data_IF_454605985834
#
_entry.id   IF_454605985834
#
_cell.length_a   1.000
_cell.length_b   1.000
_cell.length_c   1.000
_cell.angle_alpha   90.00
_cell.angle_beta   90.00
_cell.angle_gamma   90.00
#
_symmetry.space_group_name_H-M   'P 1'
#
loop_
_entity.id
_entity.type
_entity.pdbx_description
1 polymer ?
#
# COMPACT_ATOMS: atom_id res chain seq x y z
N UNK A 1 -16.51 -32.22 -15.12
CA UNK A 1 -16.74 -31.14 -13.96
C UNK A 1 -16.74 -29.99 -14.08
N UNK A 2 -17.11 -28.78 -13.69
CA UNK A 2 -17.51 -27.42 -13.13
C UNK A 2 -16.35 -26.36 -14.15
N UNK A 3 -17.20 -25.90 -14.51
CA UNK A 3 -15.55 -24.46 -15.57
C UNK A 3 -15.05 -24.04 -14.24
N UNK A 4 -14.04 -23.68 -13.85
CA UNK A 4 -13.31 -23.18 -12.89
C UNK A 4 -13.38 -21.57 -12.63
N UNK A 5 -13.53 -21.28 -13.41
CA UNK A 5 -14.06 -19.78 -13.76
C UNK A 5 -15.56 -19.90 -12.76
N UNK A 6 -16.62 -20.61 -12.95
CA UNK A 6 -17.92 -20.47 -12.24
C UNK A 6 -17.64 -20.86 -10.86
N UNK A 7 -16.88 -21.88 -10.90
CA UNK A 7 -16.68 -22.29 -9.39
C UNK A 7 -16.03 -21.51 -8.03
N UNK A 8 -15.22 -20.70 -8.90
CA UNK A 8 -14.43 -19.04 -8.78
C UNK A 8 -15.78 -17.97 -7.87
N UNK A 9 -16.59 -18.15 -9.48
CA UNK A 9 -17.73 -17.04 -8.94
C UNK A 9 -18.90 -17.20 -8.03
N UNK A 10 -18.83 -18.85 -7.86
CA UNK A 10 -19.55 -19.25 -7.10
C UNK A 10 -19.14 -19.26 -5.26
N UNK A 11 -17.81 -19.55 -5.42
CA UNK A 11 -17.32 -18.95 -4.24
C UNK A 11 -17.21 -17.84 -3.48
N UNK A 12 -16.68 -16.82 -4.98
CA UNK A 12 -16.73 -15.60 -4.33
C UNK A 12 -18.42 -14.92 -3.74
N UNK A 13 -19.35 -15.23 -4.32
CA UNK A 13 -20.43 -15.31 -4.10
C UNK A 13 -20.98 -15.26 -2.51
N UNK A 14 -21.08 -16.70 -2.53
CA UNK A 14 -20.41 -17.25 -1.21
C UNK A 14 -19.94 -16.51 0.20
N UNK A 15 -19.26 -15.99 -0.32
CA UNK A 15 -18.03 -15.52 0.54
C UNK A 15 -18.32 -14.00 1.02
N UNK A 16 -19.54 -13.19 0.43
CA UNK A 16 -20.25 -12.41 1.41
C UNK A 16 -20.70 -13.11 2.11
N UNK A 17 -20.88 -13.91 2.75
CA UNK A 17 -21.64 -14.13 3.85
C UNK A 17 -20.79 -14.66 5.13
N UNK A 18 -20.76 -13.70 6.17
CA UNK A 18 -19.27 -13.78 6.77
C UNK A 18 -19.48 -15.23 7.39
N UNK A 19 -20.24 -15.83 7.74
CA UNK A 19 -20.77 -16.64 8.70
C UNK A 19 -21.07 -18.01 7.92
N UNK A 20 -20.72 -18.11 6.59
CA UNK A 20 -20.87 -19.23 5.62
C UNK A 20 -19.48 -20.11 5.85
N UNK A 21 -19.06 -21.34 6.11
CA UNK A 21 -18.43 -21.74 6.31
C UNK A 21 -17.82 -22.92 4.72
N UNK A 22 -16.88 -22.61 4.38
CA UNK A 22 -16.47 -23.42 2.80
C UNK A 22 -16.01 -24.74 3.05
N UNK A 23 -16.90 -26.04 2.66
CA UNK A 23 -16.70 -27.20 2.58
C UNK A 23 -16.37 -27.72 1.51
N UNK A 24 -15.51 -28.69 1.13
CA UNK A 24 -15.27 -29.88 0.21
C UNK A 24 -14.08 -28.66 -0.90
N UNK A 25 -13.48 -27.82 -0.29
CA UNK A 25 -12.80 -27.36 -1.18
C UNK A 25 -11.40 -27.69 -1.91
N UNK A 26 -11.17 -29.10 -1.09
CA UNK A 26 -10.11 -30.06 -1.47
C UNK A 26 -10.37 -30.74 -3.05
N UNK A 27 -11.58 -31.27 -3.10
CA UNK A 27 -12.20 -31.11 -4.38
C UNK A 27 -12.06 -30.28 -5.37
N UNK A 28 -12.09 -29.36 -5.76
CA UNK A 28 -11.68 -28.31 -6.55
C UNK A 28 -10.25 -28.83 -7.40
N UNK A 29 -9.20 -29.16 -6.24
CA UNK A 29 -8.09 -29.73 -6.80
C UNK A 29 -7.87 -30.89 -7.67
N UNK A 30 -9.06 -31.54 -7.62
CA UNK A 30 -9.03 -32.78 -8.56
C UNK A 30 -9.72 -32.10 -10.32
N UNK A 31 -9.69 -30.73 -10.47
CA UNK A 31 -10.37 -30.30 -11.66
C UNK A 31 -8.95 -29.89 -13.01
N UNK A 32 -8.71 -30.53 -13.35
CA UNK A 32 -7.61 -30.66 -14.23
C UNK A 32 -7.57 -28.89 -14.97
N UNK A 33 -8.95 -28.22 -15.49
CA UNK A 33 -9.12 -26.69 -16.44
C UNK A 33 -8.14 -26.41 -15.27
N UNK A 34 -8.51 -25.98 -13.96
CA UNK A 34 -7.85 -25.21 -12.46
C UNK A 34 -6.21 -25.21 -12.74
N UNK A 35 -5.91 -26.24 -13.05
CA UNK A 35 -4.13 -26.62 -13.44
C UNK A 35 -3.78 -26.12 -14.65
N UNK A 36 -4.35 -25.74 -16.25
CA UNK A 36 -4.41 -24.99 -17.23
C UNK A 36 -4.07 -23.38 -17.32
N UNK A 37 -5.23 -22.93 -16.18
CA UNK A 37 -5.74 -21.78 -15.94
C UNK A 37 -4.22 -21.00 -14.80
N UNK A 38 -3.65 -22.18 -14.26
CA UNK A 38 -2.68 -21.97 -13.32
C UNK A 38 -1.45 -21.86 -14.05
N UNK A 39 -1.00 -22.92 -15.38
CA UNK A 39 0.11 -22.46 -16.04
C UNK A 39 0.20 -21.26 -16.75
N UNK A 40 -0.96 -20.88 -17.67
CA UNK A 40 -1.42 -19.84 -18.14
C UNK A 40 -0.92 -18.18 -17.34
N UNK A 41 -1.05 -18.39 -16.05
CA UNK A 41 -0.92 -17.09 -15.34
C UNK A 41 0.47 -17.51 -14.57
N UNK A 42 1.21 -18.39 -14.28
CA UNK A 42 2.77 -18.76 -14.37
C UNK A 42 3.77 -18.55 -15.31
N UNK A 43 3.47 -18.97 -16.66
CA UNK A 43 4.11 -18.57 -17.74
C UNK A 43 3.90 -17.50 -18.38
N UNK A 44 3.18 -16.66 -18.15
CA UNK A 44 2.65 -14.98 -18.30
C UNK A 44 4.10 -14.53 -17.31
N UNK A 45 4.78 -14.86 -16.64
CA UNK A 45 5.67 -14.43 -15.24
C UNK A 45 7.31 -15.06 -15.94
N UNK A 46 7.93 -13.33 -16.19
CA UNK A 46 9.10 -13.30 -16.69
C UNK A 46 10.33 -14.81 -15.61
N UNK A 47 9.55 -14.79 -14.72
CA UNK A 47 10.75 -15.99 -13.83
C UNK A 47 10.03 -17.22 -13.67
N UNK A 48 9.51 -17.60 -14.84
CA UNK A 48 8.60 -19.04 -14.95
C UNK A 48 10.10 -19.78 -15.63
N UNK A 49 10.82 -19.56 -16.24
CA UNK A 49 12.17 -20.46 -16.88
C UNK A 49 12.96 -20.64 -15.73
N UNK A 50 13.01 -20.52 -14.33
CA UNK A 50 14.20 -20.69 -12.87
C UNK A 50 13.70 -22.09 -12.47
N UNK A 51 14.73 -22.88 -12.88
CA UNK A 51 14.69 -24.36 -12.43
C UNK A 51 14.31 -24.66 -11.02
N UNK A 52 13.35 -25.38 -10.34
CA UNK A 52 13.73 -25.53 -8.92
C UNK A 52 14.57 -26.09 -8.20
N UNK A 53 14.08 -27.06 -6.69
CA UNK A 53 15.59 -28.06 -6.54
C UNK A 53 15.61 -28.86 -7.09
N UNK A 54 14.46 -29.58 -8.18
CA UNK A 54 14.55 -30.47 -9.09
C UNK A 54 15.08 -30.76 -10.32
N UNK A 55 15.22 -29.27 -10.43
CA UNK A 55 16.38 -28.55 -11.92
C UNK A 55 15.18 -28.99 -13.00
N UNK A 56 13.81 -28.97 -12.46
CA UNK A 56 12.81 -28.96 -13.51
C UNK A 56 12.39 -27.81 -13.89
N UNK A 57 12.18 -27.34 -14.85
CA UNK A 57 11.23 -26.50 -15.29
C UNK A 57 9.81 -26.45 -15.47
N UNK A 58 9.04 -25.23 -15.48
CA UNK A 58 7.41 -25.30 -16.42
C UNK A 58 7.33 -25.67 -17.55
N UNK A 59 8.59 -25.78 -18.82
CA UNK A 59 8.16 -26.22 -19.67
C UNK A 59 8.61 -28.02 -19.58
N UNK A 60 7.28 -28.29 -20.41
CA UNK A 60 7.38 -30.41 -20.04
C UNK A 60 5.96 -30.11 -19.37
N UNK A 61 5.47 -29.24 -19.61
CA UNK A 61 4.13 -29.82 -18.44
C UNK A 61 2.92 -30.51 -19.18
N UNK A 62 2.56 -31.69 -19.22
CA UNK A 62 1.56 -33.00 -20.09
C UNK A 62 0.19 -32.80 -18.88
N UNK A 63 -0.48 -33.35 -19.94
CA UNK A 63 -1.57 -33.74 -19.20
C UNK A 63 -1.22 -34.92 -18.22
N UNK A 64 -0.67 -35.63 -18.53
CA UNK A 64 -0.04 -37.15 -17.48
C UNK A 64 0.35 -36.67 -16.41
N UNK A 65 0.95 -35.66 -16.30
CA UNK A 65 2.27 -34.89 -15.33
C UNK A 65 1.30 -34.36 -14.16
N UNK A 66 0.16 -33.51 -15.00
CA UNK A 66 -0.80 -33.31 -13.94
C UNK A 66 -1.81 -34.14 -13.45
N UNK A 67 -2.23 -35.21 -14.46
CA UNK A 67 -3.02 -36.18 -13.66
C UNK A 67 -2.35 -37.37 -12.61
N UNK A 68 -0.85 -37.60 -12.67
CA UNK A 68 -0.19 -37.86 -11.49
C UNK A 68 -0.29 -37.12 -10.25
N UNK A 69 0.01 -35.58 -10.30
CA UNK A 69 -0.16 -34.98 -9.30
C UNK A 69 -1.81 -34.76 -8.84
N UNK A 70 -2.17 -34.65 -9.56
CA UNK A 70 -4.15 -34.98 -9.13
C UNK A 70 -4.03 -35.77 -8.82
N UNK A 71 -4.21 -37.01 -8.97
CA UNK A 71 -3.94 -38.86 -8.17
C UNK A 71 -3.39 -38.71 -6.94
N UNK A 72 -1.60 -38.31 -6.37
CA UNK A 72 -1.32 -38.36 -5.56
C UNK A 72 -2.00 -37.32 -4.57
N UNK A 73 -3.21 -36.26 -5.00
CA UNK A 73 -3.74 -35.07 -4.15
C UNK A 73 -4.92 -35.94 -3.52
N UNK A 74 -5.59 -37.01 -4.34
CA UNK A 74 -6.50 -37.55 -4.41
C UNK A 74 -6.26 -38.62 -3.25
N UNK A 75 -5.13 -39.26 -3.11
CA UNK A 75 -4.51 -40.52 -2.11
C UNK A 75 -4.04 -39.78 -0.68
N UNK A 76 -3.81 -38.67 -0.61
CA UNK A 76 -3.60 -37.94 0.28
C UNK A 76 -1.77 -37.76 0.32
N UNK A 77 -1.12 -39.04 -0.70
CA UNK A 77 0.40 -38.38 -0.78
C UNK A 77 1.51 -37.75 -0.97
N UNK A 78 0.34 -36.42 -1.18
CA UNK A 78 1.24 -35.26 -2.05
C UNK A 78 1.73 -34.30 -0.88
N UNK A 79 3.24 -34.42 -0.96
CA UNK A 79 4.42 -33.94 0.32
C UNK A 79 5.17 -32.48 -0.67
N UNK A 80 4.70 -31.38 -0.31
CA UNK A 80 5.17 -30.21 -1.41
C UNK A 80 7.36 -30.56 -0.56
N UNK A 81 7.44 -30.12 -1.86
CA UNK A 81 9.53 -30.26 -1.53
C UNK A 81 9.60 -29.16 -1.10
N UNK A 82 10.89 -28.68 -0.26
CA UNK A 82 11.98 -27.84 0.20
C UNK A 82 11.84 -26.71 -0.65
N UNK A 83 11.88 -25.44 -0.58
CA UNK A 83 12.17 -24.94 -1.76
C UNK A 83 13.85 -24.33 -1.95
N UNK A 84 14.24 -24.10 -2.19
CA UNK A 84 15.81 -23.93 -2.90
C UNK A 84 16.32 -22.35 -2.49
N UNK A 85 16.64 -22.17 -1.52
CA UNK A 85 16.96 -20.74 -0.97
C UNK A 85 18.45 -20.40 -2.07
N UNK A 86 18.09 -18.96 -2.20
CA UNK A 86 19.03 -18.30 -3.39
C UNK A 86 18.25 -16.59 -2.96
N UNK A 87 19.96 -16.10 -2.75
CA UNK A 87 19.91 -14.67 -2.52
C UNK A 87 20.12 -13.56 -3.55
N UNK A 88 18.80 -12.67 -3.10
CA UNK A 88 19.12 -11.57 -4.22
C UNK A 88 19.22 -10.33 -3.15
N UNK A 89 20.57 -9.30 -4.04
CA UNK A 89 20.65 -8.26 -3.28
C UNK A 89 19.80 -7.38 -3.49
N UNK A 90 19.65 -6.84 -2.13
CA UNK A 90 18.58 -5.57 -2.16
C UNK A 90 19.44 -4.31 -3.24
N UNK A 91 18.52 -3.68 -3.96
CA UNK A 91 19.12 -2.67 -4.51
C UNK A 91 19.54 -1.50 -3.36
N UNK A 92 20.49 -0.89 -3.42
CA UNK A 92 21.21 0.15 -2.78
C UNK A 92 21.44 -0.61 -1.32
N UNK A 93 21.29 -1.61 -1.27
CA UNK A 93 22.02 -2.12 0.75
C UNK A 93 22.75 -3.36 0.63
N UNK A 94 23.74 -3.48 1.17
CA UNK A 94 24.57 -4.69 1.48
C UNK A 94 23.70 -6.25 2.20
N UNK A 95 22.35 -6.01 2.63
CA UNK A 95 21.16 -6.83 2.94
C UNK A 95 20.77 -7.87 1.91
N UNK A 96 21.12 -9.21 1.81
CA UNK A 96 20.17 -10.12 1.04
C UNK A 96 19.18 -10.21 1.57
N UNK A 97 17.86 -10.64 0.25
CA UNK A 97 16.43 -11.15 0.08
C UNK A 97 16.69 -12.48 0.05
N UNK A 98 16.40 -13.45 0.79
CA UNK A 98 16.41 -14.68 0.88
C UNK A 98 14.80 -15.09 0.33
N UNK A 99 15.34 -15.86 -1.06
CA UNK A 99 14.04 -16.13 -2.01
C UNK A 99 14.18 -17.60 -2.36
N UNK A 100 13.04 -18.54 -1.61
CA UNK A 100 12.45 -19.92 -1.68
C UNK A 100 11.98 -19.43 -3.38
N UNK A 101 12.94 -20.22 -4.14
CA UNK A 101 12.47 -21.33 -5.05
C UNK A 101 11.92 -22.49 -5.19
N UNK A 102 10.53 -22.45 -5.26
CA UNK A 102 9.92 -23.65 -4.95
C UNK A 102 9.57 -24.42 -6.81
N UNK A 103 9.67 -25.92 -6.46
CA UNK A 103 9.48 -27.24 -7.28
C UNK A 103 8.18 -25.91 -8.91
N UNK A 104 8.26 -26.79 -9.80
CA UNK A 104 7.73 -26.55 -10.78
C UNK A 104 6.14 -27.12 -10.64
N UNK A 105 5.76 -28.01 -9.85
CA UNK A 105 4.86 -28.98 -9.73
C UNK A 105 4.15 -28.02 -8.44
N UNK A 106 5.02 -27.47 -7.30
CA UNK A 106 4.78 -27.18 -6.24
C UNK A 106 4.15 -26.00 -6.46
N UNK A 107 4.42 -25.00 -7.33
CA UNK A 107 4.39 -23.32 -8.05
C UNK A 107 3.23 -23.66 -9.02
N UNK A 108 2.71 -25.05 -9.29
CA UNK A 108 1.25 -25.08 -10.29
C UNK A 108 0.41 -25.55 -8.84
N UNK A 109 0.63 -26.36 -8.05
CA UNK A 109 -0.59 -26.62 -7.03
C UNK A 109 -1.02 -25.36 -5.71
N UNK A 110 -0.02 -24.40 -5.75
CA UNK A 110 0.18 -23.42 -4.99
C UNK A 110 -0.59 -22.44 -5.48
N UNK A 111 -1.10 -21.96 -7.23
CA UNK A 111 -1.52 -21.48 -7.84
C UNK A 111 -2.59 -21.38 -7.33
N UNK A 112 -3.14 -22.70 -7.93
CA UNK A 112 -4.39 -23.01 -7.52
C UNK A 112 -5.21 -22.78 -6.40
N UNK A 113 -4.04 -23.11 -5.23
CA UNK A 113 -4.92 -22.96 -3.73
C UNK A 113 -5.04 -21.30 -3.73
N UNK A 114 -3.88 -20.17 -4.64
CA UNK A 114 -3.65 -19.54 -3.80
C UNK A 114 -4.95 -18.45 -5.10
N UNK A 115 -5.53 -18.95 -6.39
CA UNK A 115 -6.83 -18.63 -6.85
C UNK A 115 -8.06 -19.08 -5.51
N UNK A 116 -8.36 -20.22 -5.45
CA UNK A 116 -9.08 -20.68 -4.29
C UNK A 116 -9.52 -19.59 -3.45
N UNK A 117 -8.03 -19.11 -2.49
CA UNK A 117 -7.93 -18.52 -1.17
C UNK A 117 -8.35 -16.86 -1.84
N UNK A 118 -8.15 -16.37 -2.72
CA UNK A 118 -8.70 -15.45 -3.64
C UNK A 118 -10.01 -14.93 -3.74
N UNK A 119 -10.58 -15.91 -3.72
CA UNK A 119 -12.11 -15.96 -4.10
C UNK A 119 -12.97 -15.58 -3.12
N UNK A 120 -12.03 -16.55 -1.53
CA UNK A 120 -12.64 -16.46 -0.44
C UNK A 120 -13.02 -15.64 -0.03
N UNK A 121 -11.17 -14.73 0.38
CA UNK A 121 -10.71 -13.46 1.22
C UNK A 121 -10.54 -12.36 0.75
N UNK A 122 -11.09 -12.28 -0.79
CA UNK A 122 -10.94 -10.76 -1.25
C UNK A 122 -12.11 -9.95 -1.30
N UNK A 123 -13.09 -10.51 -0.92
CA UNK A 123 -14.61 -9.81 -0.89
C UNK A 123 -14.37 -9.16 0.59
N UNK A 124 -13.70 -10.64 1.55
CA UNK A 124 -13.80 -10.09 3.25
C UNK A 124 -12.53 -9.11 3.65
N UNK A 125 -11.94 -9.00 2.79
CA UNK A 125 -10.63 -7.70 2.93
C UNK A 125 -11.14 -6.34 3.14
N UNK A 126 -10.55 -5.43 3.88
CA UNK A 126 -10.53 -4.06 4.56
C UNK A 126 -10.29 -3.00 3.15
N UNK A 127 -11.23 -2.00 2.21
CA UNK A 127 -10.66 -1.75 1.57
C UNK A 127 -9.90 -0.47 1.63
N UNK A 128 -9.05 -0.53 3.15
CA UNK A 128 -7.94 0.13 3.59
C UNK A 128 -6.75 -0.61 3.23
N UNK A 129 -6.67 -1.75 3.15
CA UNK A 129 -5.43 -2.85 2.70
C UNK A 129 -5.32 -2.88 1.48
N UNK A 130 -4.23 -2.72 0.56
CA UNK A 130 -4.19 -2.56 -1.14
C UNK A 130 -2.96 -3.51 -1.26
N UNK A 131 -2.12 -4.10 0.03
CA UNK A 131 -0.67 -4.96 -0.51
C UNK A 131 -1.13 -6.19 -1.10
N UNK A 132 -0.92 -6.32 -2.53
CA UNK A 132 -0.47 -7.97 -3.19
C UNK A 132 -2.08 -8.41 -3.39
N UNK A 133 -3.20 -7.22 -3.56
CA UNK A 133 -4.08 -7.49 -3.98
C UNK A 133 -5.11 -7.43 -5.16
N UNK A 134 -5.62 -8.00 -5.83
CA UNK A 134 -5.94 -7.77 -7.54
C UNK A 134 -6.86 -6.77 -8.15
N UNK A 135 -6.28 -5.45 -8.94
CA UNK A 135 -6.17 -4.70 -9.05
C UNK A 135 -5.92 -3.24 -7.90
N UNK A 136 -5.12 -3.39 -7.08
CA UNK A 136 -4.60 -2.68 -5.97
C UNK A 136 -3.49 -2.37 -6.10
N UNK A 137 -2.77 -1.30 -5.92
CA UNK A 137 -1.37 -0.88 -6.05
C UNK A 137 -0.89 0.16 -5.49
N UNK A 138 0.27 0.07 -5.20
CA UNK A 138 1.46 1.40 -4.42
C UNK A 138 0.19 2.97 -4.32
N UNK A 139 0.00 2.88 -5.68
CA UNK A 139 -0.93 4.08 -6.18
C UNK A 139 -1.92 4.06 -5.61
N UNK A 140 -2.89 2.92 -5.68
CA UNK A 140 -4.51 3.15 -4.73
C UNK A 140 -4.19 3.51 -3.64
N UNK A 141 -3.24 3.01 -2.46
CA UNK A 141 -2.86 3.28 -1.30
C UNK A 141 -2.68 4.87 -1.32
N UNK A 142 -1.78 5.73 -1.76
CA UNK A 142 -1.30 6.72 -2.05
C UNK A 142 -2.67 7.80 -2.17
N UNK A 143 -3.47 7.60 -2.96
CA UNK A 143 -4.29 8.15 -3.77
C UNK A 143 -5.52 8.03 -2.46
N UNK A 144 -5.93 7.46 -1.95
CA UNK A 144 -6.46 7.07 -0.46
C UNK A 144 -6.08 7.80 0.80
N UNK A 145 -4.72 7.43 0.94
CA UNK A 145 -4.15 8.89 1.38
C UNK A 145 -4.69 10.64 1.37
N UNK A 146 -4.39 10.82 0.60
CA UNK A 146 -4.57 11.98 -0.33
C UNK A 146 -6.17 12.61 -0.08
N UNK A 147 -7.06 11.36 -0.46
CA UNK A 147 -8.50 11.85 0.07
C UNK A 147 -8.68 11.66 1.58
N UNK A 148 -8.77 10.75 2.05
CA UNK A 148 -8.53 10.16 3.46
C UNK A 148 -8.19 11.29 5.03
N UNK A 149 -6.71 10.93 4.49
CA UNK A 149 -6.15 12.44 5.69
C UNK A 149 -6.42 13.46 5.85
N UNK A 150 -7.28 14.26 5.27
CA UNK A 150 -7.11 15.49 4.85
C UNK A 150 -7.15 15.89 6.51
N UNK A 151 -6.53 16.58 7.05
CA UNK A 151 -6.68 17.11 8.60
C UNK A 151 -6.06 16.64 9.54
N UNK A 152 -5.38 15.54 9.33
CA UNK A 152 -4.25 15.19 10.27
C UNK A 152 -3.26 15.92 10.59
N UNK A 153 -2.85 15.56 12.26
CA UNK A 153 -2.22 16.44 12.65
C UNK A 153 -0.78 15.34 13.09
N UNK A 154 -0.89 14.63 13.19
CA UNK A 154 0.13 13.55 13.43
C UNK A 154 -0.04 12.03 12.79
N UNK A 155 1.17 11.35 11.96
CA UNK A 155 1.52 10.15 10.95
C UNK A 155 2.08 9.45 12.14
N UNK A 156 1.47 8.38 12.37
CA UNK A 156 2.09 7.39 13.00
C UNK A 156 2.35 6.27 11.41
N UNK A 157 3.71 6.13 11.51
CA UNK A 157 4.16 5.14 10.69
C UNK A 157 4.74 3.41 11.16
N UNK A 158 3.92 2.72 10.77
CA UNK A 158 4.42 1.45 11.11
C UNK A 158 5.00 0.63 10.44
N UNK A 159 5.87 0.17 10.82
CA UNK A 159 6.48 -1.35 9.79
C UNK A 159 6.55 -2.43 10.66
N UNK A 160 6.08 -4.20 10.13
CA UNK A 160 6.22 -4.94 11.09
C UNK A 160 7.78 -5.50 10.63
N UNK A 161 8.35 -6.10 11.90
CA UNK A 161 9.41 -6.81 11.62
C UNK A 161 9.41 -7.82 11.01
N UNK A 162 10.47 -8.28 9.80
CA UNK A 162 10.75 -9.57 9.32
C UNK A 162 9.12 -10.42 8.74
N UNK A 163 7.81 -9.83 8.26
CA UNK A 163 6.12 -10.06 8.75
C UNK A 163 6.34 -11.23 7.87
N UNK A 164 7.05 -11.60 6.82
CA UNK A 164 7.71 -13.19 6.01
C UNK A 164 7.84 -14.34 6.87
N UNK A 165 9.29 -13.63 7.45
CA UNK A 165 9.66 -15.07 8.33
C UNK A 165 9.10 -15.24 9.70
N UNK A 166 8.33 -14.08 10.02
CA UNK A 166 7.87 -14.28 11.97
C UNK A 166 6.56 -15.07 12.17
N UNK A 167 5.95 -15.45 10.90
CA UNK A 167 4.52 -15.85 11.17
C UNK A 167 4.73 -16.87 12.05
N UNK A 168 3.78 -17.21 13.09
CA UNK A 168 2.94 -18.90 13.64
C UNK A 168 2.49 -19.08 12.55
N UNK A 169 2.91 -20.53 12.65
CA UNK A 169 1.51 -20.99 11.70
C UNK A 169 0.78 -21.43 12.47
N UNK A 170 0.60 -21.71 13.76
CA UNK A 170 -0.79 -21.95 14.15
C UNK A 170 -1.68 -21.16 13.91
N UNK A 171 -1.28 -19.56 13.80
CA UNK A 171 -2.59 -18.61 14.20
C UNK A 171 -3.01 -18.57 12.63
N UNK A 172 -1.84 -18.53 11.72
CA UNK A 172 -2.42 -18.73 10.69
C UNK A 172 -3.38 -19.26 9.77
N UNK A 173 -3.00 -21.15 10.89
CA UNK A 173 -4.54 -22.01 10.57
C UNK A 173 -5.35 -21.81 11.21
N UNK A 174 -5.49 -21.38 12.14
CA UNK A 174 -6.63 -21.19 13.65
C UNK A 174 -7.69 -19.93 12.96
N UNK A 175 -7.09 -18.92 12.13
CA UNK A 175 -7.45 -18.09 11.27
C UNK A 175 -8.02 -18.22 9.94
N UNK A 176 -7.84 -19.32 9.39
CA UNK A 176 -8.03 -20.52 8.24
C UNK A 176 -9.20 -21.19 8.63
N UNK A 177 -8.99 -21.62 9.74
CA UNK A 177 -10.40 -22.66 10.20
C UNK A 177 -11.47 -21.80 10.65
N UNK A 178 -11.82 -20.59 10.84
CA UNK A 178 -12.71 -19.70 10.97
C UNK A 178 -13.60 -19.85 9.85
N UNK A 179 -12.93 -19.84 8.53
CA UNK A 179 -13.97 -19.66 6.96
C UNK A 179 -14.04 -20.76 6.76
N UNK A 180 -12.89 -21.72 6.57
CA UNK A 180 -13.03 -23.21 5.89
C UNK A 180 -12.88 -24.68 6.81
N UNK A 181 -14.07 -25.14 6.13
CA UNK A 181 -14.20 -26.58 7.36
C UNK A 181 -14.27 -27.42 5.96
N UNK A 182 -13.02 -27.94 6.06
CA UNK A 182 -11.81 -28.25 5.46
C UNK A 182 -10.87 -29.12 5.68
N UNK A 183 -11.07 -30.06 6.62
CA UNK A 183 -9.49 -30.47 6.87
C UNK A 183 -8.41 -31.03 6.28
N UNK A 184 -8.55 -31.51 4.81
CA UNK A 184 -7.65 -31.92 4.03
C UNK A 184 -6.85 -31.03 3.28
N UNK A 185 -7.43 -29.48 2.96
CA UNK A 185 -7.63 -28.29 2.14
C UNK A 185 -6.44 -27.97 3.78
N UNK A 186 -6.76 -27.81 5.03
CA UNK A 186 -5.82 -27.09 5.60
C UNK A 186 -4.17 -28.21 6.30
N UNK A 187 -4.74 -29.07 6.28
CA UNK A 187 -3.71 -29.92 5.99
C UNK A 187 -2.85 -29.70 5.01
N UNK A 188 -3.12 -29.84 3.64
CA UNK A 188 -2.52 -29.09 2.48
C UNK A 188 -1.20 -28.20 2.90
N UNK A 189 -2.07 -26.85 3.09
CA UNK A 189 -1.48 -25.47 3.57
C UNK A 189 -0.36 -25.59 4.49
N UNK A 190 -0.53 -26.47 5.61
CA UNK A 190 0.44 -26.74 6.85
C UNK A 190 1.46 -27.36 6.18
N UNK A 191 1.28 -28.54 5.26
CA UNK A 191 2.88 -29.40 4.27
C UNK A 191 3.16 -28.12 4.03
N UNK A 192 3.01 -27.08 3.00
CA UNK A 192 3.22 -25.82 2.84
C UNK A 192 4.45 -25.28 3.09
N UNK A 193 3.54 -24.90 4.55
CA UNK A 193 4.54 -24.30 5.65
C UNK A 193 5.32 -24.67 5.93
N UNK A 194 5.28 -26.47 6.82
CA UNK A 194 6.16 -27.01 7.08
C UNK A 194 7.65 -27.21 5.58
N UNK A 195 7.06 -27.11 4.83
CA UNK A 195 7.97 -27.92 3.58
C UNK A 195 9.34 -27.79 3.81
N UNK A 196 9.93 -26.23 4.68
CA UNK A 196 11.39 -26.36 4.60
C UNK A 196 12.37 -25.31 3.56
N UNK A 197 13.03 -25.36 3.82
CA UNK A 197 14.18 -24.86 2.87
C UNK A 197 15.86 -25.60 2.48
N UNK A 198 15.86 -25.64 1.46
CA UNK A 198 17.28 -26.26 1.03
C UNK A 198 18.15 -25.00 1.12
N UNK A 199 19.28 -24.91 1.72
CA UNK A 199 20.39 -23.85 1.93
C UNK A 199 21.49 -24.81 1.86
N UNK A 200 22.48 -24.50 0.34
CA UNK A 200 24.14 -25.00 0.33
C UNK A 200 23.99 -26.56 0.57
N UNK A 201 22.84 -27.33 0.24
CA UNK A 201 22.53 -28.91 0.37
C UNK A 201 22.64 -29.34 1.46
N UNK A 202 21.97 -28.55 2.71
CA UNK A 202 21.65 -28.79 4.04
C UNK A 202 20.02 -28.55 3.97
N UNK A 203 19.43 -29.52 4.63
CA UNK A 203 17.53 -29.57 4.37
C UNK A 203 17.82 -28.41 6.12
N UNK A 204 17.00 -27.47 6.22
CA UNK A 204 16.58 -26.68 6.95
C UNK A 204 14.78 -27.08 7.31
N UNK A 205 14.63 -27.26 8.49
CA UNK A 205 13.00 -26.77 9.03
C UNK A 205 12.64 -25.29 9.01
N UNK A 206 11.49 -25.30 8.02
CA UNK A 206 11.21 -24.06 8.53
C UNK A 206 10.03 -23.79 10.29
N UNK A 207 10.53 -23.33 10.66
CA UNK A 207 9.61 -23.10 11.89
C UNK A 207 8.63 -22.09 12.14
N UNK A 208 8.99 -21.03 12.02
CA UNK A 208 8.48 -19.63 11.31
C UNK A 208 8.75 -19.47 10.15
N UNK A 209 7.56 -18.75 9.34
CA UNK A 209 7.61 -17.49 8.59
C UNK A 209 6.70 -18.47 7.13
N UNK A 210 6.45 -17.93 6.11
CA UNK A 210 6.03 -18.64 4.80
C UNK A 210 6.85 -18.02 3.77
N UNK A 211 6.95 -19.00 2.98
CA UNK A 211 8.54 -19.70 2.23
C UNK A 211 8.46 -18.20 0.94
N UNK A 212 9.91 -17.56 1.33
CA UNK A 212 9.30 -16.09 0.13
C UNK A 212 9.43 -16.14 -0.71
N UNK A 213 8.55 -16.13 -1.91
CA UNK A 213 8.46 -16.85 -3.73
C UNK A 213 7.29 -17.63 -4.21
N UNK A 214 6.64 -18.29 -2.87
CA UNK A 214 5.34 -18.94 -2.81
C UNK A 214 4.06 -17.99 -3.47
N UNK A 215 3.57 -18.60 -4.43
CA UNK A 215 2.33 -17.88 -4.89
C UNK A 215 0.99 -17.54 -4.19
N UNK A 216 1.19 -18.56 -2.54
CA UNK A 216 0.24 -18.79 -1.76
C UNK A 216 0.41 -17.37 -1.02
N UNK A 217 1.77 -17.24 -0.71
CA UNK A 217 2.70 -16.39 0.61
C UNK A 217 1.74 -14.96 0.99
N UNK A 218 1.37 -14.08 -0.24
CA UNK A 218 0.80 -12.83 -0.10
C UNK A 218 -0.66 -13.37 0.59
N UNK A 219 -1.19 -13.66 0.04
CA UNK A 219 -2.39 -14.09 0.68
C UNK A 219 -2.73 -14.66 2.13
N UNK A 220 -1.99 -15.52 2.10
CA UNK A 220 -1.95 -16.05 3.86
C UNK A 220 -1.65 -14.92 4.70
N UNK A 221 -0.35 -13.93 4.48
CA UNK A 221 -0.37 -13.02 4.97
C UNK A 221 -1.60 -11.65 5.06
N UNK A 222 -2.14 -11.50 3.94
CA UNK A 222 -3.18 -10.65 4.09
C UNK A 222 -4.07 -10.80 5.15
N UNK A 223 -4.63 -12.67 5.20
CA UNK A 223 -5.45 -12.91 5.68
C UNK A 223 -5.34 -12.82 6.93
N UNK A 224 -3.78 -13.08 7.52
CA UNK A 224 -3.17 -12.71 8.58
C UNK A 224 -3.46 -11.80 9.53
N UNK A 225 -2.82 -10.30 8.22
CA UNK A 225 -2.91 -8.85 8.70
C UNK A 225 -3.94 -8.63 8.60
N UNK A 226 -5.41 -8.86 7.81
CA UNK A 226 -6.49 -8.58 8.39
C UNK A 226 -7.44 -8.36 9.56
N UNK A 227 -6.94 -9.33 10.58
CA UNK A 227 -7.19 -9.41 11.93
C UNK A 227 -6.78 -8.12 12.69
N UNK A 228 -5.50 -7.34 12.35
CA UNK A 228 -5.18 -6.14 12.47
C UNK A 228 -5.65 -5.04 12.24
N UNK A 229 -6.26 -5.25 10.62
CA UNK A 229 -7.59 -3.99 9.68
C UNK A 229 -8.80 -4.34 10.76
N UNK A 230 -9.33 -4.81 10.77
CA UNK A 230 -10.52 -5.37 11.88
C UNK A 230 -10.58 -4.40 13.14
N UNK A 231 -9.22 -5.30 13.96
CA UNK A 231 -8.69 -4.42 15.11
C UNK A 231 -8.77 -2.71 15.06
N UNK A 232 -8.09 -2.46 13.89
CA UNK A 232 -8.07 -0.80 13.33
C UNK A 232 -9.18 -0.19 13.56
N UNK A 233 -10.36 -1.43 13.05
CA UNK A 233 -11.79 -0.55 12.38
C UNK A 233 -12.53 -0.32 13.67
N UNK A 234 -12.48 -1.14 14.72
CA UNK A 234 -12.92 -1.30 16.05
C UNK A 234 -12.18 -0.24 17.00
N UNK A 235 -11.07 -0.29 17.26
CA UNK A 235 -10.18 1.06 17.70
C UNK A 235 -10.67 2.30 16.76
N UNK A 236 -11.11 2.32 15.60
CA UNK A 236 -11.08 3.47 14.86
C UNK A 236 -13.00 3.88 15.42
N UNK A 237 -13.62 3.04 15.83
CA UNK A 237 -15.21 3.64 16.18
C UNK A 237 -15.03 3.50 17.66
N UNK A 238 -13.94 3.37 18.34
CA UNK A 238 -14.27 3.62 19.82
C UNK A 238 -13.12 4.95 20.22
N UNK A 239 -12.66 5.25 19.11
CA UNK A 239 -11.65 7.10 18.94
C UNK A 239 -12.62 7.97 18.26
N UNK A 240 -13.48 7.13 17.74
CA UNK A 240 -13.82 8.45 16.69
C UNK A 240 -15.42 9.09 17.60
N UNK A 241 -14.69 10.64 17.85
CA UNK A 241 -16.00 11.64 18.64
C UNK A 241 -16.93 11.45 17.43
N UNK A 242 -18.28 11.61 18.34
CA UNK A 242 -19.44 11.75 17.33
C UNK A 242 -19.55 13.06 16.82
N UNK A 243 -18.71 13.98 17.42
CA UNK A 243 -19.02 15.66 17.12
C UNK A 243 -18.27 16.28 15.93
N UNK A 244 -18.95 16.51 15.37
CA UNK A 244 -19.45 16.96 13.93
C UNK A 244 -17.73 18.49 13.63
N UNK A 245 -16.90 18.35 13.25
CA UNK A 245 -15.81 19.03 13.08
C UNK A 245 -16.61 20.43 12.69
N UNK A 246 -15.96 21.57 13.24
CA UNK A 246 -16.08 23.05 12.99
C UNK A 246 -15.63 23.53 11.78
N UNK A 247 -16.22 23.06 11.12
CA UNK A 247 -15.47 23.51 9.76
C UNK A 247 -15.86 25.01 9.46
N UNK A 248 -15.97 25.71 10.30
CA UNK A 248 -15.68 27.70 10.34
C UNK A 248 -15.18 28.03 11.71
N UNK A 249 -14.14 28.84 11.68
CA UNK A 249 -14.53 30.00 12.53
C UNK A 249 -15.45 31.01 12.84
N UNK A 250 -15.93 31.17 13.45
CA UNK A 250 -17.06 31.84 14.20
C UNK A 250 -16.90 33.04 13.46
N UNK A 251 -15.39 33.75 13.94
CA UNK A 251 -14.97 34.94 13.70
C UNK A 251 -14.85 35.26 11.59
N UNK A 252 -14.47 34.09 11.31
CA UNK A 252 -14.29 34.25 9.73
C UNK A 252 -15.83 34.08 8.96
N UNK A 253 -16.72 33.44 9.79
CA UNK A 253 -18.08 33.21 8.97
C UNK A 253 -18.68 34.99 8.97
N UNK A 254 -18.36 35.69 10.30
CA UNK A 254 -18.76 36.84 10.52
C UNK A 254 -18.42 37.62 9.41
N UNK A 255 -16.90 37.60 9.04
CA UNK A 255 -16.60 38.02 8.01
C UNK A 255 -16.52 38.50 6.80
N UNK A 256 -17.00 36.96 6.30
CA UNK A 256 -17.77 37.09 5.05
C UNK A 256 -19.14 37.46 4.69
N UNK A 257 -19.83 37.29 6.25
CA UNK A 257 -21.51 37.71 5.87
C UNK A 257 -21.16 39.41 5.98
N UNK A 258 -20.38 39.89 6.56
CA UNK A 258 -20.08 41.39 6.20
C UNK A 258 -19.55 41.61 5.04
N UNK A 259 -18.77 41.06 4.42
CA UNK A 259 -17.86 41.25 2.97
C UNK A 259 -19.09 41.39 2.09
N UNK A 260 -20.18 40.19 2.11
CA UNK A 260 -21.26 39.79 1.38
C UNK A 260 -22.65 40.93 1.46
N UNK A 261 -22.81 41.14 2.89
CA UNK A 261 -23.56 42.23 3.02
C UNK A 261 -23.22 43.61 2.44
N UNK A 262 -22.18 44.13 2.24
CA UNK A 262 -21.80 45.31 2.40
C UNK A 262 -21.85 44.88 0.50
N UNK A 263 -21.18 43.94 -0.26
CA UNK A 263 -21.30 43.85 -1.68
C UNK A 263 -23.10 43.94 -2.23
N UNK A 264 -23.91 42.99 -1.71
CA UNK A 264 -25.38 43.78 -1.85
C UNK A 264 -25.91 44.79 -1.89
N UNK A 265 -26.01 45.29 -0.73
CA UNK A 265 -25.82 46.93 -0.52
C UNK A 265 -25.33 47.98 -1.66
N UNK A 266 -24.48 47.16 -1.86
CA UNK A 266 -23.47 48.33 -2.76
C UNK A 266 -24.13 48.05 -4.39
N UNK A 267 -24.58 47.13 -4.84
CA UNK A 267 -25.07 47.06 -6.11
C UNK A 267 -26.72 47.46 -5.93
N UNK A 268 -27.59 47.52 -5.01
CA UNK A 268 -28.50 48.56 -4.82
C UNK A 268 -28.51 49.80 -5.10
N UNK A 269 -27.39 50.32 -4.51
CA UNK A 269 -26.95 52.24 -4.28
C UNK A 269 -25.98 51.97 -5.60
N UNK A 270 -25.52 51.49 -6.49
CA UNK A 270 -24.78 51.34 -7.02
C UNK A 270 -24.88 52.53 -8.19
N UNK A 271 -25.84 52.79 -9.24
CA UNK A 271 -26.48 53.45 -9.94
C UNK A 271 -26.48 54.73 -9.32
N UNK A 272 -27.11 54.90 -8.49
CA UNK A 272 -27.15 56.49 -7.67
C UNK A 272 -25.71 57.03 -6.81
N UNK A 273 -24.86 56.49 -6.91
CA UNK A 273 -23.81 56.92 -6.39
C UNK A 273 -22.76 57.79 -7.13
N UNK A 274 -22.03 58.71 -6.30
CA UNK A 274 -21.37 59.58 -7.53
C UNK A 274 -19.96 58.64 -7.73
N UNK A 275 -18.67 59.02 -8.82
CA UNK A 275 -17.31 58.56 -9.09
C UNK A 275 -16.44 58.44 -7.74
N UNK A 276 -16.40 59.18 -6.65
CA UNK A 276 -15.67 59.44 -5.83
C UNK A 276 -16.42 58.66 -4.63
N UNK A 277 -18.30 58.54 -4.07
CA UNK A 277 -18.09 57.68 -3.56
C UNK A 277 -17.77 56.47 -3.86
N UNK A 278 -18.23 55.89 -5.04
CA UNK A 278 -17.70 54.65 -5.56
C UNK A 278 -16.56 54.24 -5.43
N UNK A 279 -15.39 55.17 -5.75
CA UNK A 279 -13.74 54.80 -5.29
C UNK A 279 -13.64 54.19 -3.86
N UNK A 280 -14.12 55.41 -2.99
CA UNK A 280 -14.66 55.08 -1.37
C UNK A 280 -14.86 53.61 -1.01
N UNK A 281 -15.81 53.01 -1.76
CA UNK A 281 -16.67 51.81 -1.55
C UNK A 281 -15.37 50.63 -2.09
N UNK A 282 -15.37 51.28 -3.08
CA UNK A 282 -14.24 50.09 -3.68
C UNK A 282 -13.10 49.57 -2.63
N UNK A 283 -12.27 51.71 -1.99
CA UNK A 283 -11.38 50.98 -1.03
C UNK A 283 -11.64 49.87 0.09
N UNK A 284 -13.34 50.55 0.71
CA UNK A 284 -13.72 49.87 2.02
C UNK A 284 -13.58 48.06 1.51
N UNK A 285 -14.28 47.78 0.42
CA UNK A 285 -14.69 46.27 -0.11
C UNK A 285 -13.49 46.05 -0.28
N UNK A 286 -11.88 46.16 -0.72
CA UNK A 286 -10.69 45.46 -0.38
C UNK A 286 -10.31 45.26 0.56
N UNK A 287 -10.72 46.25 1.37
CA UNK A 287 -10.27 46.04 3.08
C UNK A 287 -10.40 45.33 3.68
N UNK A 288 -12.54 44.59 3.83
CA UNK A 288 -13.12 43.87 3.81
C UNK A 288 -12.43 42.42 3.34
N UNK A 289 -12.57 42.06 1.89
CA UNK A 289 -11.99 41.10 1.47
C UNK A 289 -10.55 40.59 2.17
N UNK A 290 -9.52 41.79 2.16
CA UNK A 290 -8.36 41.45 2.60
C UNK A 290 -8.21 41.23 3.86
N UNK A 291 -9.17 41.69 5.23
CA UNK A 291 -9.38 41.15 6.42
C UNK A 291 -10.04 39.57 6.54
N UNK A 292 -10.97 39.33 5.34
CA UNK A 292 -11.47 38.03 5.31
C UNK A 292 -10.32 37.20 4.72
N UNK A 293 -9.16 37.35 3.70
CA UNK A 293 -8.48 37.13 3.68
C UNK A 293 -7.08 36.96 5.16
N UNK A 294 -6.92 37.34 5.63
CA UNK A 294 -6.11 37.11 6.85
C UNK A 294 -6.82 36.41 7.84
N UNK A 295 -8.02 36.05 7.84
CA UNK A 295 -8.83 35.06 8.95
C UNK A 295 -8.30 33.52 8.63
N UNK A 296 -8.13 32.56 9.27
CA UNK A 296 -8.70 31.70 8.79
C UNK A 296 -9.80 30.55 8.93
N UNK A 297 -10.63 29.60 7.93
CA UNK A 297 -11.93 29.14 7.39
C UNK A 297 -11.59 27.91 8.87
N UNK A 298 -10.89 27.89 8.87
CA UNK A 298 -10.90 26.09 9.50
C UNK A 298 -10.40 26.87 11.39
N UNK A 299 -10.75 25.93 11.89
CA UNK A 299 -10.41 26.05 13.47
C UNK A 299 -9.07 24.68 13.36
N UNK A 300 -8.09 25.55 13.30
CA UNK A 300 -7.14 24.42 13.58
C UNK A 300 -6.73 23.23 14.62
N UNK A 301 -7.77 23.39 15.50
CA UNK A 301 -7.08 22.23 16.72
C UNK A 301 -8.64 22.84 17.39
N UNK A 302 -9.64 21.66 16.86
CA UNK A 302 -10.86 21.35 17.68
C UNK A 302 -10.58 20.43 19.06
N UNK A 303 -10.13 20.50 20.10
CA UNK A 303 -9.60 19.35 20.62
C UNK A 303 -10.84 18.67 21.00
N UNK A 304 -11.80 18.81 20.83
CA UNK A 304 -13.09 17.98 20.99
C UNK A 304 -13.33 16.92 19.80
N UNK A 305 -12.41 16.65 18.71
CA UNK A 305 -12.57 16.31 17.52
C UNK A 305 -11.52 15.63 16.92
N UNK A 306 -11.96 14.18 17.74
CA UNK A 306 -10.88 13.27 17.61
C UNK A 306 -11.06 11.77 16.48
N UNK A 307 -10.12 11.85 15.82
CA UNK A 307 -10.29 10.77 14.32
C UNK A 307 -9.05 10.04 14.42
N UNK A 308 -9.25 8.41 14.26
CA UNK A 308 -8.41 7.96 13.24
C UNK A 308 -8.46 7.53 12.26
N UNK A 309 -7.18 7.58 10.89
CA UNK A 309 -7.34 7.14 9.87
C UNK A 309 -6.27 5.88 9.46
N UNK A 310 -6.62 5.26 8.52
CA UNK A 310 -5.88 3.94 8.60
C UNK A 310 -5.79 3.50 7.19
N UNK A 311 -4.29 3.29 6.77
CA UNK A 311 -4.09 3.12 5.45
C UNK A 311 -2.99 1.58 5.54
N UNK A 312 -2.83 0.80 4.93
CA UNK A 312 -1.90 0.12 4.62
C UNK A 312 -1.82 -1.22 3.42
N UNK A 313 -0.09 -1.05 2.60
CA UNK A 313 0.27 -1.81 2.17
C UNK A 313 1.07 -2.88 2.54
N UNK A 314 0.38 -3.98 2.76
CA UNK A 314 1.35 -5.34 3.00
C UNK A 314 1.97 -4.98 4.64
N UNK A 315 3.23 -4.98 4.76
CA UNK A 315 3.58 -5.00 6.16
C UNK A 315 3.87 -3.30 6.49
N UNK A 316 3.70 -3.06 5.83
CA UNK A 316 3.81 -1.04 5.85
C UNK A 316 2.61 -0.68 5.71
N UNK A 317 2.72 0.05 6.62
CA UNK A 317 0.81 0.76 7.49
C UNK A 317 1.20 1.67 7.58
N UNK A 318 0.52 3.11 7.54
CA UNK A 318 0.14 4.58 8.10
C UNK A 318 -0.87 5.19 8.65
N UNK A 319 -0.99 5.08 9.84
CA UNK A 319 -1.61 5.41 10.96
C UNK A 319 -1.70 7.20 10.84
N UNK A 320 -3.05 8.27 10.47
CA UNK A 320 -3.55 9.19 10.73
C UNK A 320 -3.94 9.50 12.01
N UNK A 321 -3.81 10.27 12.94
CA UNK A 321 -4.24 10.74 14.09
C UNK A 321 -4.78 12.58 14.16
N UNK A 322 -6.22 12.16 14.08
CA UNK A 322 -6.48 13.92 14.77
C UNK A 322 -6.64 13.67 16.33
N UNK A 323 -6.06 14.83 16.17
CA UNK A 323 -5.67 14.64 17.90
C UNK A 323 -4.09 15.19 18.96
N UNK A 324 -3.81 14.82 19.61
CA UNK A 324 -2.77 15.47 20.74
C UNK A 324 -1.88 14.35 20.21
N UNK A 325 -0.38 14.78 20.88
CA UNK A 325 0.69 13.57 20.59
C UNK A 325 0.57 12.64 21.31
N UNK A 326 -0.04 12.71 22.40
CA UNK A 326 -0.41 12.04 23.54
C UNK A 326 -0.95 10.77 22.80
N UNK A 327 -2.23 11.15 22.30
CA UNK A 327 -2.92 10.43 21.54
C UNK A 327 -2.61 9.47 20.95
N UNK A 328 -1.69 10.17 19.80
CA UNK A 328 -0.95 9.01 18.88
C UNK A 328 -0.10 8.19 19.60
N UNK A 329 0.76 8.24 20.36
CA UNK A 329 1.85 7.70 21.24
C UNK A 329 1.28 6.36 22.17
N UNK A 330 -0.20 6.84 22.56
CA UNK A 330 -1.18 6.02 22.46
C UNK A 330 -1.24 4.94 22.05
N UNK A 331 -1.84 4.84 20.43
CA UNK A 331 -2.15 4.22 19.44
C UNK A 331 -0.99 3.46 19.21
N UNK A 332 0.30 3.94 19.30
CA UNK A 332 1.15 3.60 18.90
C UNK A 332 1.01 2.25 20.02
N UNK A 333 1.06 2.34 20.81
CA UNK A 333 1.49 1.61 22.15
C UNK A 333 0.22 0.46 22.07
N UNK A 334 -1.25 0.77 22.14
CA UNK A 334 -2.05 -0.28 22.23
C UNK A 334 -1.73 -1.05 20.43
N UNK A 335 -1.58 -0.75 19.75
CA UNK A 335 -1.38 -1.46 17.99
C UNK A 335 0.28 -2.13 18.29
N UNK A 336 0.74 -1.54 19.04
CA UNK A 336 2.01 -2.52 19.71
C UNK A 336 2.25 -3.81 20.37
N UNK A 337 0.84 -3.87 22.08
CA UNK A 337 0.44 -4.80 22.63
C UNK A 337 -0.10 -5.94 21.54
N UNK A 338 -1.16 -5.27 20.47
CA UNK A 338 -2.21 -6.20 20.04
C UNK A 338 -1.52 -7.31 19.30
N UNK A 339 -0.21 -6.57 18.55
CA UNK A 339 0.29 -7.50 17.23
C UNK A 339 1.76 -8.53 18.58
N UNK A 340 1.70 -8.24 19.65
CA UNK A 340 2.51 -8.91 20.30
C UNK A 340 1.72 -9.90 20.88
N UNK A 341 0.52 -9.77 21.84
CA UNK A 341 -0.41 -10.71 22.35
C UNK A 341 -1.30 -11.44 21.35
N UNK A 342 -1.80 -11.10 20.25
CA UNK A 342 -2.58 -11.62 19.32
C UNK A 342 -1.78 -12.21 18.13
N UNK A 343 -1.22 -11.56 17.55
CA UNK A 343 -0.21 -11.73 16.25
C UNK A 343 1.00 -12.30 16.92
N UNK A 344 1.75 -12.05 17.74
CA UNK A 344 2.83 -12.64 18.57
C UNK A 344 4.48 -12.04 17.33
N UNK A 345 3.47 -10.96 16.66
CA UNK A 345 4.78 -10.00 15.82
C UNK A 345 5.28 -9.06 16.74
N UNK A 346 6.68 -8.86 15.84
CA UNK A 346 7.24 -7.88 16.67
C UNK A 346 7.25 -6.83 15.85
N UNK A 347 6.97 -5.44 16.44
CA UNK A 347 6.44 -4.20 15.75
C UNK A 347 8.52 -3.47 15.70
N UNK A 348 8.59 -2.98 14.18
CA UNK A 348 9.95 -2.58 14.22
C UNK A 348 10.27 -0.78 14.95
N UNK A 349 10.80 -1.06 16.24
CA UNK A 349 11.39 -0.05 17.01
C UNK A 349 11.80 0.98 16.22
N UNK A 350 12.52 0.98 15.69
CA UNK A 350 13.72 1.14 14.95
C UNK A 350 13.18 2.26 13.90
N UNK A 351 12.37 1.60 12.66
CA UNK A 351 11.89 2.06 11.79
C UNK A 351 9.69 3.16 12.39
N UNK A 352 9.50 2.81 13.52
CA UNK A 352 8.07 3.07 13.60
C UNK A 352 8.70 4.52 14.16
N UNK A 353 7.95 5.31 13.21
CA UNK A 353 8.17 7.26 13.49
C UNK A 353 6.81 7.81 13.96
N UNK A 354 6.50 8.34 14.93
CA UNK A 354 5.71 9.71 15.12
C UNK A 354 5.97 10.82 14.61
N UNK A 355 5.37 11.45 13.48
CA UNK A 355 5.76 12.31 12.68
C UNK A 355 4.82 13.33 12.91
N UNK A 356 4.85 14.46 12.75
CA UNK A 356 3.81 16.00 13.03
C UNK A 356 3.49 15.98 11.19
N UNK A 357 2.61 16.66 11.25
CA UNK A 357 2.29 16.86 9.65
C UNK A 357 2.89 17.95 8.74
N UNK A 358 3.57 18.74 10.03
CA UNK A 358 4.38 19.66 9.55
C UNK A 358 5.79 19.27 8.80
N UNK A 359 6.32 18.18 9.54
CA UNK A 359 7.42 17.75 8.71
C UNK A 359 6.72 16.60 7.43
N UNK A 360 7.63 15.84 7.22
CA UNK A 360 7.67 14.97 6.41
C UNK A 360 7.73 13.42 7.09
N UNK A 361 7.02 12.76 6.21
CA UNK A 361 6.52 11.64 6.56
C UNK A 361 6.90 10.62 5.45
N UNK A 362 7.80 9.95 5.52
CA UNK A 362 7.99 8.38 4.76
C UNK A 362 7.03 7.40 4.36
N UNK A 363 6.19 7.20 3.24
CA UNK A 363 5.43 6.07 2.87
C UNK A 363 5.70 5.56 1.79
N UNK A 364 5.69 4.47 1.08
CA UNK A 364 5.94 3.77 -0.06
C UNK A 364 7.17 4.41 -1.10
N UNK A 365 7.98 5.39 -0.34
CA UNK A 365 9.42 5.74 -0.98
C UNK A 365 8.07 7.34 -1.71
N UNK A 366 7.31 7.72 -0.95
CA UNK A 366 6.75 9.63 -1.16
C UNK A 366 7.02 10.17 0.19
N UNK A 367 7.12 11.15 0.03
CA UNK A 367 7.19 12.20 1.39
C UNK A 367 6.23 12.94 1.18
N UNK A 368 5.28 12.28 2.39
CA UNK A 368 3.93 12.94 2.68
C UNK A 368 3.70 14.24 3.58
N UNK A 369 3.31 14.98 3.28
CA UNK A 369 3.38 16.51 3.95
C UNK A 369 1.53 17.13 3.91
N UNK A 370 1.47 17.52 4.72
CA UNK A 370 -0.17 18.15 4.67
C UNK A 370 0.00 19.69 4.85
N UNK A 371 -0.40 20.75 3.58
CA UNK A 371 -0.58 21.97 2.91
C UNK A 371 -1.05 22.56 4.13
N UNK A 372 -0.30 23.61 4.70
CA UNK A 372 -0.80 24.48 5.42
C UNK A 372 -0.96 26.20 4.92
N UNK A 373 -0.44 25.98 3.41
CA UNK A 373 -0.49 27.59 3.17
C UNK A 373 -1.50 27.97 3.16
N UNK A 374 -1.99 29.22 3.33
CA UNK A 374 -3.34 29.80 2.95
C UNK A 374 -3.57 30.73 1.86
N UNK A 375 -1.97 30.54 1.06
CA UNK A 375 -1.34 31.80 0.25
C UNK A 375 -2.79 31.21 -0.97
N UNK A 376 -3.41 32.17 -2.05
CA UNK A 376 -4.04 32.39 -2.73
C UNK A 376 -3.29 31.96 -4.41
N UNK A 377 -3.74 31.08 -4.73
CA UNK A 377 -3.36 31.11 -6.09
C UNK A 377 -4.38 31.33 -7.32
N UNK A 378 -3.99 31.41 -8.48
CA UNK A 378 -5.04 31.96 -9.77
C UNK A 378 -4.79 30.26 -10.42
N UNK A 379 -5.89 30.24 -10.25
CA UNK A 379 -6.53 29.31 -11.39
C UNK A 379 -6.33 29.05 -12.81
N UNK A 380 -6.22 28.00 -13.75
CA UNK A 380 -6.64 28.73 -14.93
C UNK A 380 -7.68 29.22 -15.51
N UNK A 381 -8.94 28.89 -14.87
CA UNK A 381 -9.78 29.78 -15.44
C UNK A 381 -9.77 31.02 -15.23
N UNK A 382 -8.67 31.73 -14.39
CA UNK A 382 -9.06 33.28 -14.15
C UNK A 382 -9.23 33.42 -12.53
N UNK A 383 -9.84 32.67 -11.74
CA UNK A 383 -10.47 32.46 -10.36
C UNK A 383 -9.35 32.59 -9.38
N UNK A 384 -9.17 33.51 -8.27
CA UNK A 384 -8.42 33.37 -7.38
C UNK A 384 -9.22 32.53 -6.21
N UNK A 385 -8.39 31.18 -5.94
CA UNK A 385 -8.70 30.80 -4.94
C UNK A 385 -7.72 30.21 -3.76
N UNK A 386 -8.12 30.28 -2.42
CA UNK A 386 -6.92 30.15 -1.73
C UNK A 386 -6.26 28.38 -1.31
N UNK A 387 -5.25 28.20 -1.46
CA UNK A 387 -4.49 26.82 -1.40
C UNK A 387 -5.29 25.94 -0.21
N UNK A 388 -5.71 25.40 -0.83
CA UNK A 388 -6.43 24.18 0.47
C UNK A 388 -5.62 24.25 1.54
N UNK A 389 -6.04 24.37 2.38
CA UNK A 389 -5.70 24.02 3.72
C UNK A 389 -6.18 22.75 4.68
N UNK A 390 -4.73 21.84 4.96
CA UNK A 390 -5.55 20.35 5.61
C UNK A 390 -5.27 19.45 4.23
N UNK A 391 -4.94 19.93 3.18
CA UNK A 391 -4.99 18.50 2.26
C UNK A 391 -3.62 18.29 2.02
N UNK A 392 -3.58 16.58 2.00
CA UNK A 392 -2.48 16.40 1.93
C UNK A 392 -1.82 16.33 0.77
N UNK A 393 -0.18 16.81 0.65
CA UNK A 393 0.73 16.61 -0.44
C UNK A 393 1.51 15.43 -0.40
N UNK A 394 1.83 14.69 -1.66
CA UNK A 394 3.01 13.42 -2.08
C UNK A 394 3.79 14.66 -2.77
N UNK A 395 5.09 14.29 -2.18
CA UNK A 395 6.30 14.70 -2.95
C UNK A 395 7.17 13.41 -2.88
N UNK A 396 7.92 13.91 -4.61
CA UNK A 396 8.97 13.22 -4.81
C UNK A 396 10.60 13.32 -3.81
N UNK A 397 11.21 12.83 -2.77
CA UNK A 397 12.34 12.82 -2.16
C UNK A 397 13.42 13.23 -3.16
N UNK A 398 13.95 13.93 -3.03
CA UNK A 398 14.92 14.72 -3.84
C UNK A 398 15.90 13.49 -3.55
N UNK A 399 16.49 12.93 -2.26
CA UNK A 399 17.43 11.75 -2.57
C UNK A 399 17.16 10.20 -3.02
N UNK A 400 15.90 10.32 -3.18
CA UNK A 400 15.98 8.74 -4.35
C UNK A 400 16.40 9.04 -5.72
N UNK A 401 15.51 10.01 -6.49
CA UNK A 401 15.55 10.58 -7.85
C UNK A 401 17.41 10.98 -7.95
N UNK A 402 17.68 11.47 -7.34
CA UNK A 402 19.34 11.44 -7.01
C UNK A 402 20.22 10.45 -6.77
N UNK A 403 20.27 10.31 -5.93
CA UNK A 403 20.67 8.61 -5.46
C UNK A 403 21.02 7.48 -6.84
N UNK A 404 19.34 7.12 -7.04
CA UNK A 404 18.95 6.70 -8.34
C UNK A 404 19.79 7.03 -9.59
N UNK A 405 20.22 8.67 -9.73
CA UNK A 405 20.97 9.12 -10.78
C UNK A 405 22.58 8.89 -10.68
N UNK A 406 22.94 8.68 -9.68
CA UNK A 406 24.43 8.72 -8.97
C UNK A 406 24.56 7.11 -9.34
N UNK A 407 24.29 6.11 -8.61
CA UNK A 407 23.77 4.83 -9.16
C UNK A 407 24.08 4.59 -10.93
N UNK A 408 23.40 5.07 -11.46
CA UNK A 408 23.41 5.51 -13.13
C UNK A 408 24.87 5.41 -13.47
N UNK A 409 25.62 6.28 -12.60
CA UNK A 409 26.74 7.13 -13.14
C UNK A 409 26.25 8.26 -14.05
N UNK A 410 25.07 8.70 -13.97
CA UNK A 410 24.19 9.42 -15.04
C UNK A 410 24.57 10.97 -14.87
N UNK A 411 25.00 11.30 -13.61
CA UNK A 411 25.36 12.76 -13.46
C UNK A 411 26.42 13.11 -12.25
N UNK A 412 27.11 13.80 -11.95
CA UNK A 412 28.02 14.63 -10.92
C UNK A 412 27.52 15.52 -10.28
N UNK A 413 27.55 16.01 -8.95
CA UNK A 413 27.03 16.98 -8.28
C UNK A 413 28.35 17.80 -8.43
N UNK A 414 28.53 19.08 -8.99
CA UNK A 414 29.60 19.92 -8.56
C UNK A 414 29.11 20.70 -7.91
N UNK A 415 29.59 21.02 -6.11
CA UNK A 415 29.39 22.04 -5.46
C UNK A 415 30.11 23.36 -6.46
N UNK A 416 29.54 24.50 -6.24
CA UNK A 416 30.41 25.83 -6.87
C UNK A 416 30.76 26.31 -5.19
N UNK A 417 31.80 27.19 -5.94
CA UNK A 417 32.53 28.15 -4.74
C UNK A 417 31.65 28.84 -4.21
N UNK A 418 30.03 28.97 -4.57
CA UNK A 418 29.07 30.04 -4.14
C UNK A 418 28.10 28.65 -3.14
N UNK A 419 28.05 27.05 -2.94
CA UNK A 419 27.44 26.51 -1.61
C UNK A 419 26.44 25.80 -2.67
N UNK A 420 26.31 26.22 -3.67
CA UNK A 420 25.32 26.14 -4.79
C UNK A 420 25.20 24.44 -5.63
N UNK A 421 24.46 23.77 -5.76
CA UNK A 421 24.55 22.39 -6.01
C UNK A 421 24.53 22.44 -7.52
N UNK A 422 25.50 22.17 -8.55
CA UNK A 422 25.59 22.29 -10.11
C UNK A 422 25.50 20.96 -10.64
N UNK A 423 24.25 20.50 -11.19
CA UNK A 423 24.02 19.04 -11.95
C UNK A 423 25.25 19.08 -12.98
N UNK A 424 25.74 17.89 -13.26
CA UNK A 424 26.53 17.89 -14.40
C UNK A 424 26.30 16.16 -15.09
N UNK A 425 25.98 16.59 -16.19
CA UNK A 425 25.54 15.21 -16.79
C UNK A 425 26.46 13.95 -17.02
N UNK A 426 26.65 13.04 -17.02
CA UNK A 426 28.06 12.21 -17.34
C UNK A 426 27.92 10.99 -18.27
N UNK A 427 28.95 11.17 -19.11
CA UNK A 427 28.69 10.46 -20.70
C UNK A 427 28.46 8.67 -19.38
N UNK A 428 27.78 8.09 -20.15
CA UNK A 428 27.96 6.82 -19.40
C UNK A 428 28.71 5.67 -20.27
N UNK A 429 29.69 5.46 -19.96
CA UNK A 429 30.62 4.65 -19.95
C UNK A 429 30.52 2.74 -21.11
N UNK A 430 29.14 2.35 -19.59
CA UNK A 430 28.79 1.16 -19.88
C UNK A 430 27.97 0.79 -21.37
N UNK A 431 27.65 2.16 -22.04
CA UNK A 431 26.67 2.28 -23.27
C UNK A 431 27.56 2.17 -24.19
N UNK A 432 28.80 2.99 -24.46
CA UNK A 432 29.18 2.99 -25.66
C UNK A 432 29.09 2.12 -27.10
N UNK A 433 29.21 0.80 -26.47
CA UNK A 433 29.43 -0.39 -27.15
C UNK A 433 27.71 -0.82 -27.75
N UNK A 434 26.83 -0.60 -27.24
CA UNK A 434 25.42 -0.75 -27.36
C UNK A 434 24.99 0.23 -28.77
N UNK A 435 23.83 0.05 -29.18
CA UNK A 435 23.33 0.16 -30.77
C UNK A 435 22.39 1.34 -30.31
N UNK A 436 22.28 2.58 -31.30
CA UNK A 436 21.43 3.64 -30.75
C UNK A 436 20.04 3.48 -30.32
N UNK A 437 19.57 2.53 -30.77
CA UNK A 437 18.00 1.87 -30.06
C UNK A 437 17.92 1.31 -29.20
N UNK A 438 18.86 0.44 -28.38
CA UNK A 438 19.39 -0.09 -27.15
C UNK A 438 19.60 0.75 -26.25
N UNK A 439 20.56 1.76 -26.66
CA UNK A 439 20.76 3.26 -25.56
C UNK A 439 19.53 3.62 -25.38
N UNK A 440 18.67 4.32 -26.09
CA UNK A 440 17.23 4.67 -26.55
C UNK A 440 16.57 3.79 -25.65
N UNK A 441 16.39 2.95 -25.98
CA UNK A 441 15.19 1.96 -25.50
C UNK A 441 15.35 1.88 -23.87
N UNK A 442 17.11 2.16 -23.03
CA UNK A 442 17.36 1.52 -21.96
C UNK A 442 16.82 2.88 -21.37
N UNK A 443 16.91 4.07 -21.75
CA UNK A 443 17.23 5.79 -21.32
C UNK A 443 15.15 5.45 -20.87
N UNK A 444 14.44 5.58 -21.70
CA UNK A 444 13.18 5.66 -21.90
C UNK A 444 12.48 4.57 -20.58
N UNK A 445 13.49 3.23 -21.05
CA UNK A 445 12.75 2.59 -19.55
C UNK A 445 12.32 3.00 -18.19
N UNK A 446 13.92 3.28 -18.72
CA UNK A 446 14.78 3.70 -17.15
C UNK A 446 13.59 5.06 -16.27
N UNK A 447 13.69 6.12 -17.47
CA UNK A 447 12.32 7.35 -17.39
C UNK A 447 10.99 6.73 -17.27
N UNK A 448 10.54 5.91 -18.61
CA UNK A 448 9.33 5.66 -17.91
C UNK A 448 8.86 4.88 -16.37
N UNK A 449 9.87 4.26 -16.03
CA UNK A 449 9.74 3.79 -15.05
C UNK A 449 9.47 4.55 -13.82
N UNK A 450 10.41 5.54 -13.41
CA UNK A 450 9.97 6.46 -12.67
C UNK A 450 8.80 7.44 -12.51
N UNK A 451 8.88 8.12 -14.10
CA UNK A 451 7.59 8.84 -14.38
C UNK A 451 6.68 7.99 -14.21
N UNK A 452 6.06 6.64 -14.66
CA UNK A 452 4.63 5.73 -14.22
C UNK A 452 4.95 5.87 -11.95
N UNK A 453 5.72 4.98 -11.61
CA UNK A 453 5.92 5.24 -10.12
C UNK A 453 5.58 6.62 -9.84
N UNK A 454 6.01 7.76 -10.08
CA UNK A 454 5.83 8.69 -9.37
C UNK A 454 4.80 10.12 -9.86
N UNK A 455 4.01 9.12 -10.76
CA UNK A 455 2.99 10.45 -11.91
C UNK A 455 1.72 11.02 -10.79
N UNK A 456 1.46 10.22 -9.69
CA UNK A 456 0.80 11.26 -8.66
C UNK A 456 1.24 12.27 -7.77
N UNK A 457 2.80 12.93 -7.59
CA UNK A 457 3.36 13.70 -7.30
C UNK A 457 3.30 14.99 -8.06
#
# INVERSE_FOLDING_TARGET
MRNPTEVLKNLTEKSKDESYRFQRLYRNLYNRDFYWLAYKNIYANKGSMTAGTDGMTIDGMSNERIDGIIDALKDHSYHPKPARRTYIAKKNSNKKRPLGIQSGDDKLVQEVVKMILESIYEPCFSNKSHGFRPNRSCHTALSQIQKTFTGTNWFVEGDIHACFDSFDHHVVIDLLRKRIDDEAFIQLIWKFLKAGYMEQWTYERTYSGVPQGSGVSPVLCNVYLNELDRYMEMYAESFNTAASRKRLATAYRTSIDRAYRYKCKGNEIWETLTKEERKIRCKKLKQLQKAEKELTPTVVKDTNYKRILYTRYADDFLIGVIGSKADAEKVKQDVKEFLRDVLKLEMSDAKTKITHTGDRARFLGYDITVSRSQTTKKLANGKIQRCQTGVVKLLVPREKWVNKLLEYKAMKIKITEDGKERFVALHRGKLVNCTDIEILTTYNSEIMGLYNYYSIA
#
